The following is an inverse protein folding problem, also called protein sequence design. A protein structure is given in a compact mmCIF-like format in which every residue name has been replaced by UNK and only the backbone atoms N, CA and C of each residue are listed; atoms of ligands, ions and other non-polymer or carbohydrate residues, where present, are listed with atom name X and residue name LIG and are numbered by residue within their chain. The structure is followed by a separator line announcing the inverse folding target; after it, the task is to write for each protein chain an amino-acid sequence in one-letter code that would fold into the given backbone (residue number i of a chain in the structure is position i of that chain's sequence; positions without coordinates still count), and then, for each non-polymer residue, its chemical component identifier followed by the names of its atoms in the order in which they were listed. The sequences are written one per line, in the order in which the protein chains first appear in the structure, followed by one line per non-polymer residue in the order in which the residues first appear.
data_IF_686458501548
#
_entry.id   IF_686458501548
#
_cell.length_a   1.000
_cell.length_b   1.000
_cell.length_c   1.000
_cell.angle_alpha   90.00
_cell.angle_beta   90.00
_cell.angle_gamma   90.00
#
_symmetry.space_group_name_H-M   'P 1'
#
loop_
_entity.id
_entity.type
_entity.pdbx_description
1 polymer ?
#
# COMPACT_ATOMS: atom_id res chain seq x y z
N UNK A 1 23.10 -5.77 -11.29
CA UNK A 1 22.52 -6.14 -9.90
C UNK A 1 21.22 -6.51 -10.18
N UNK A 2 20.81 -7.06 -9.90
CA UNK A 2 19.13 -7.25 -9.56
C UNK A 2 18.72 -8.16 -8.26
N UNK A 3 17.71 -7.14 -7.64
CA UNK A 3 17.05 -7.74 -6.22
C UNK A 3 15.50 -7.30 -6.35
N UNK A 4 14.66 -8.50 -5.50
CA UNK A 4 13.77 -8.47 -5.88
C UNK A 4 13.10 -7.39 -4.31
N UNK A 5 12.30 -6.34 -4.26
CA UNK A 5 12.06 -5.84 -3.11
C UNK A 5 10.31 -6.84 -2.27
N UNK A 6 10.68 -7.40 -1.55
CA UNK A 6 8.91 -8.27 -1.35
C UNK A 6 8.63 -7.84 -0.08
N UNK A 7 9.24 -6.76 1.12
CA UNK A 7 8.21 -6.41 1.93
C UNK A 7 9.38 -4.95 2.41
N UNK A 8 8.51 -3.88 3.11
CA UNK A 8 9.10 -3.08 4.05
C UNK A 8 8.46 -2.77 5.03
N UNK A 9 9.13 -1.86 6.12
CA UNK A 9 8.66 -1.21 7.33
C UNK A 9 9.28 -0.07 7.34
N UNK A 10 8.76 0.58 8.08
CA UNK A 10 9.47 2.02 8.66
C UNK A 10 9.75 2.04 9.99
N UNK A 11 10.89 2.38 9.97
CA UNK A 11 11.54 2.87 10.99
C UNK A 11 11.93 4.50 11.60
N UNK A 12 11.58 4.89 12.16
CA UNK A 12 11.56 6.25 13.34
C UNK A 12 13.20 6.62 13.31
N UNK A 13 14.03 5.89 13.32
CA UNK A 13 15.78 6.40 12.98
C UNK A 13 16.23 5.78 11.69
N UNK A 14 15.92 4.52 11.26
CA UNK A 14 16.29 4.37 9.67
C UNK A 14 15.67 5.00 8.89
N UNK A 15 14.10 5.28 8.81
CA UNK A 15 13.14 5.58 7.91
C UNK A 15 12.99 4.35 7.04
N UNK A 16 12.02 4.18 6.10
CA UNK A 16 11.91 3.31 5.17
C UNK A 16 13.25 1.78 5.43
N UNK A 17 12.78 0.81 5.83
CA UNK A 17 13.75 -0.34 6.10
C UNK A 17 12.93 -1.49 4.24
N UNK A 18 13.84 -1.48 3.49
CA UNK A 18 13.18 -2.56 2.68
C UNK A 18 13.69 -3.77 3.03
N UNK A 19 12.86 -5.10 2.82
CA UNK A 19 13.52 -6.29 2.64
C UNK A 19 13.38 -7.02 1.26
N UNK A 20 14.88 -7.37 0.97
CA UNK A 20 15.84 -7.70 -0.35
C UNK A 20 15.63 -8.67 -0.62
N UNK A 21 15.46 -9.90 -1.79
CA UNK A 21 16.38 -11.23 -1.77
C UNK A 21 17.09 -10.56 -3.48
N UNK A 22 18.23 -11.29 -3.65
CA UNK A 22 19.21 -10.62 -4.36
C UNK A 22 19.32 -11.92 -5.29
N UNK A 23 18.74 -11.26 -6.58
CA UNK A 23 18.45 -12.94 -7.76
C UNK A 23 19.82 -12.90 -9.05
N UNK A 24 20.79 -11.37 -8.81
CA UNK A 24 21.47 -11.57 -9.85
C UNK A 24 22.71 -10.21 -9.47
N UNK A 25 24.43 -10.58 -8.75
CA UNK A 25 25.29 -9.64 -8.61
C UNK A 25 25.52 -9.77 -7.02
N UNK A 26 25.95 -8.65 -6.59
CA UNK A 26 25.85 -8.41 -4.87
C UNK A 26 25.26 -7.31 -4.53
N UNK A 27 24.89 -6.77 -3.55
CA UNK A 27 24.06 -5.25 -2.61
C UNK A 27 25.26 -5.50 -1.92
N UNK A 28 25.67 -4.08 -1.51
CA UNK A 28 26.46 -3.65 -0.73
C UNK A 28 26.15 -2.26 -0.28
N UNK A 29 26.83 -1.82 0.92
CA UNK A 29 26.28 -0.27 1.09
C UNK A 29 27.25 0.65 0.31
N UNK A 30 26.95 2.19 0.18
CA UNK A 30 27.10 3.08 -1.30
C UNK A 30 27.12 2.74 -2.54
N UNK A 31 26.79 1.67 -2.82
CA UNK A 31 26.18 1.46 -4.09
C UNK A 31 24.86 2.62 -4.73
N UNK A 32 25.30 2.96 -5.96
CA UNK A 32 23.81 3.69 -5.98
C UNK A 32 22.83 2.65 -6.69
N UNK A 33 21.77 2.50 -6.29
CA UNK A 33 20.59 1.87 -6.98
C UNK A 33 19.23 2.66 -7.34
N UNK A 34 18.69 1.43 -8.22
CA UNK A 34 16.97 2.28 -8.30
C UNK A 34 16.44 1.25 -8.09
N UNK A 35 15.01 1.60 -7.70
CA UNK A 35 13.66 0.96 -7.91
C UNK A 35 12.87 1.32 -8.99
N UNK A 36 13.02 0.24 -10.33
CA UNK A 36 12.43 0.45 -11.38
C UNK A 36 11.11 1.21 -11.40
N UNK A 37 10.44 0.92 -10.86
CA UNK A 37 8.86 1.49 -10.87
C UNK A 37 8.28 2.57 -10.04
N UNK A 38 9.66 2.56 -8.63
CA UNK A 38 9.52 4.08 -8.41
C UNK A 38 10.27 5.19 -8.79
N UNK A 39 11.45 4.59 -9.71
CA UNK A 39 12.21 5.60 -10.29
C UNK A 39 13.27 6.61 -10.00
N UNK A 40 13.36 6.45 -8.96
CA UNK A 40 14.55 7.65 -8.34
C UNK A 40 15.58 6.67 -7.75
N UNK A 41 16.63 7.08 -8.04
CA UNK A 41 17.88 6.99 -7.66
C UNK A 41 18.22 6.56 -5.71
N UNK A 42 18.35 5.49 -5.36
CA UNK A 42 19.03 5.73 -3.82
C UNK A 42 20.04 5.30 -3.13
N UNK A 43 21.34 5.81 -2.14
CA UNK A 43 22.18 4.71 -2.19
C UNK A 43 21.87 4.21 -0.87
N UNK A 44 22.37 3.46 -1.39
CA UNK A 44 22.55 2.13 0.03
C UNK A 44 23.26 2.53 1.06
N UNK A 45 22.90 3.17 2.26
CA UNK A 45 23.82 3.18 3.53
C UNK A 45 24.10 1.89 4.47
N UNK A 46 22.72 0.90 4.79
CA UNK A 46 23.27 -0.43 5.44
C UNK A 46 22.21 -1.33 4.42
N UNK A 47 23.13 -2.33 4.43
CA UNK A 47 22.82 -3.87 4.37
C UNK A 47 22.90 -4.68 5.28
N UNK A 48 21.83 -5.87 5.66
CA UNK A 48 22.05 -6.69 6.92
C UNK A 48 21.28 -8.02 6.31
N UNK A 49 21.02 -8.86 7.49
CA UNK A 49 19.99 -10.20 7.90
C UNK A 49 19.37 -10.38 8.73
N UNK A 50 18.72 -11.03 8.98
CA UNK A 50 17.95 -11.29 10.55
C UNK A 50 18.19 -12.51 11.07
N UNK A 51 18.48 -12.75 12.36
CA UNK A 51 18.75 -14.21 13.30
C UNK A 51 18.28 -13.59 14.40
N UNK A 52 16.75 -13.79 15.01
CA UNK A 52 16.01 -13.41 14.10
C UNK A 52 15.96 -11.76 14.47
N UNK A 53 16.88 -11.34 15.20
CA UNK A 53 17.21 -9.75 14.73
C UNK A 53 17.90 -9.40 13.98
N UNK A 54 17.71 -8.27 13.81
CA UNK A 54 18.34 -7.39 12.40
C UNK A 54 20.57 -7.64 12.61
N UNK A 55 20.63 -7.66 11.92
CA UNK A 55 22.06 -7.24 12.16
C UNK A 55 22.93 -7.06 11.08
N UNK A 56 24.02 -6.18 10.96
CA UNK A 56 24.71 -5.95 9.57
C UNK A 56 25.26 -6.86 8.87
N UNK A 57 25.59 -6.63 7.61
CA UNK A 57 26.51 -7.51 6.84
C UNK A 57 27.51 -6.41 6.09
N UNK A 58 28.30 -6.71 5.31
CA UNK A 58 29.15 -6.02 4.39
C UNK A 58 28.72 -6.16 3.00
N UNK A 59 27.63 -7.13 2.95
CA UNK A 59 26.64 -7.62 1.51
C UNK A 59 25.88 -8.71 1.60
N UNK A 60 25.24 -8.39 0.25
CA UNK A 60 24.15 -10.08 0.39
C UNK A 60 24.67 -10.36 -1.20
N UNK A 61 24.68 -11.39 -1.35
CA UNK A 61 25.00 -12.28 -2.65
C UNK A 61 23.57 -13.09 -3.41
N UNK A 62 24.12 -13.44 -4.28
CA UNK A 62 22.90 -14.28 -5.16
C UNK A 62 22.23 -15.08 -4.39
N UNK A 63 20.87 -15.41 -4.22
CA UNK A 63 20.30 -16.17 -3.13
C UNK A 63 19.45 -15.67 -1.96
N UNK A 64 20.43 -14.58 -1.63
CA UNK A 64 20.44 -14.39 -0.19
C UNK A 64 19.36 -13.43 0.15
N UNK A 65 18.71 -13.40 1.41
CA UNK A 65 17.58 -12.75 1.64
C UNK A 65 17.87 -11.68 2.73
N UNK A 66 18.12 -10.43 2.32
CA UNK A 66 18.37 -9.44 3.51
C UNK A 66 17.46 -8.16 4.31
N UNK A 67 17.97 -7.31 4.61
CA UNK A 67 16.89 -5.63 4.33
C UNK A 67 18.52 -4.70 3.58
N UNK A 68 18.11 -3.57 3.72
CA UNK A 68 18.57 -2.89 3.45
C UNK A 68 18.06 -1.19 3.68
N UNK A 69 18.60 -0.21 3.70
CA UNK A 69 18.30 0.94 4.26
C UNK A 69 18.87 2.13 3.19
N UNK A 70 18.04 3.12 2.87
CA UNK A 70 18.60 4.11 1.69
C UNK A 70 18.28 5.40 1.61
N UNK A 71 17.83 5.82 2.68
CA UNK A 71 17.20 6.88 3.53
C UNK A 71 16.08 7.51 2.39
N UNK A 72 15.13 6.32 2.48
CA UNK A 72 13.89 6.56 1.51
C UNK A 72 12.94 7.11 3.23
N UNK A 73 12.58 8.68 2.95
CA UNK A 73 11.48 9.09 4.10
C UNK A 73 9.87 8.31 3.80
N UNK A 74 9.34 8.15 2.40
CA UNK A 74 8.26 7.82 2.80
C UNK A 74 7.81 6.44 1.91
N UNK A 75 7.58 5.34 2.69
CA UNK A 75 7.01 4.23 2.50
C UNK A 75 6.19 4.08 1.01
N UNK A 76 5.61 5.21 0.41
CA UNK A 76 4.71 5.15 -1.02
C UNK A 76 5.97 5.38 -1.90
N UNK A 77 7.27 5.67 -1.77
CA UNK A 77 8.56 5.62 -2.82
C UNK A 77 9.07 4.42 -2.71
N UNK A 78 8.24 3.86 -1.73
CA UNK A 78 8.83 1.77 -2.56
C UNK A 78 7.16 1.18 -2.75
N UNK A 79 7.52 0.70 -3.94
CA UNK A 79 6.58 -0.15 -4.15
C UNK A 79 7.25 -2.10 -4.02
N UNK A 80 6.01 -2.59 -3.49
CA UNK A 80 6.16 -4.38 -3.08
C UNK A 80 6.48 -5.28 -4.64
N UNK A 81 6.92 -5.92 -4.74
CA UNK A 81 7.34 -6.64 -6.11
C UNK A 81 8.36 -6.00 -6.90
N UNK A 82 8.61 -4.87 -6.62
CA UNK A 82 9.63 -3.94 -7.54
C UNK A 82 10.94 -4.46 -8.04
N UNK A 83 11.71 -4.13 -8.71
CA UNK A 83 13.18 -4.60 -8.80
C UNK A 83 14.41 -3.70 -8.65
N UNK A 84 15.25 -3.74 -7.62
CA UNK A 84 15.77 -2.99 -7.20
C UNK A 84 17.27 -3.40 -7.92
N UNK A 85 17.57 -2.38 -8.65
CA UNK A 85 19.03 -2.69 -10.11
C UNK A 85 20.02 -1.40 -9.51
N UNK A 86 21.29 -1.37 -10.19
CA UNK A 86 22.23 -0.44 -9.96
C UNK A 86 21.71 0.67 -10.88
N UNK A 87 22.32 1.80 -10.31
CA UNK A 87 21.51 3.25 -10.98
C UNK A 87 22.21 3.54 -12.73
N UNK A 88 23.28 2.94 -12.52
CA UNK A 88 24.28 3.13 -14.26
C UNK A 88 23.96 2.32 -15.07
N UNK A 89 24.01 1.14 -14.70
CA UNK A 89 23.58 0.18 -15.43
C UNK A 89 22.12 -1.12 -14.90
N UNK A 90 21.30 -0.72 -15.26
CA UNK A 90 20.13 -1.03 -14.80
C UNK A 90 20.10 -2.39 -15.89
N UNK A 91 19.97 -3.81 -14.75
CA UNK A 91 19.01 -4.78 -15.65
C UNK A 91 17.56 -4.60 -15.99
N UNK A 92 16.57 -5.54 -16.66
CA UNK A 92 15.45 -5.93 -16.80
C UNK A 92 14.79 -5.73 -15.32
N UNK A 93 13.53 -5.57 -15.94
CA UNK A 93 12.70 -5.88 -14.26
C UNK A 93 12.56 -7.44 -14.18
N UNK A 94 12.54 -7.90 -12.93
CA UNK A 94 12.01 -9.46 -12.25
C UNK A 94 10.57 -9.30 -12.93
N UNK A 95 10.22 -10.55 -13.71
CA UNK A 95 9.01 -10.83 -13.93
C UNK A 95 7.65 -11.13 -13.18
N UNK A 96 6.65 -10.61 -13.36
CA UNK A 96 5.60 -10.79 -12.16
C UNK A 96 4.85 -9.86 -11.59
N UNK A 97 5.54 -8.37 -11.21
CA UNK A 97 5.54 -6.79 -10.95
C UNK A 97 3.92 -6.88 -11.12
N UNK A 98 2.72 -6.46 -10.23
CA UNK A 98 1.23 -6.21 -10.34
C UNK A 98 1.58 -5.16 -8.95
N UNK A 99 0.75 -4.08 -9.76
CA UNK A 99 0.35 -2.99 -9.07
C UNK A 99 -0.60 -3.41 -8.05
N UNK A 100 -0.28 -3.34 -6.42
CA UNK A 100 -1.40 -3.84 -5.85
C UNK A 100 -2.71 -2.96 -5.47
N UNK A 101 -3.78 -2.88 -6.03
CA UNK A 101 -4.67 -2.09 -6.26
C UNK A 101 -6.09 -2.63 -4.74
N UNK A 102 -6.42 -1.67 -4.08
CA UNK A 102 -7.68 -1.95 -3.03
C UNK A 102 -9.33 -2.36 -3.97
N UNK A 103 -9.52 -3.63 -3.27
CA UNK A 103 -10.72 -4.23 -4.48
C UNK A 103 -11.89 -4.10 -3.15
N UNK A 104 -12.23 -3.68 -2.05
CA UNK A 104 -13.01 -3.32 -1.12
C UNK A 104 -12.74 -2.06 -0.24
N UNK A 105 -13.73 -0.98 -0.18
CA UNK A 105 -13.60 0.13 -0.02
C UNK A 105 -14.89 0.83 1.42
N UNK A 106 -14.75 1.16 2.39
CA UNK A 106 -15.21 1.74 3.36
C UNK A 106 -15.21 2.86 4.07
N UNK A 107 -16.42 3.20 4.91
CA UNK A 107 -16.00 4.48 4.89
C UNK A 107 -15.49 4.56 6.90
N UNK A 108 -14.19 5.19 6.86
CA UNK A 108 -13.98 5.04 8.72
C UNK A 108 -14.28 6.11 9.12
N UNK A 109 -15.07 6.29 10.20
CA UNK A 109 -15.67 7.91 11.01
C UNK A 109 -15.49 7.09 12.53
N UNK A 110 -14.53 8.26 13.41
CA UNK A 110 -14.69 8.18 14.33
C UNK A 110 -15.63 8.26 15.19
N UNK A 111 -16.36 7.56 16.35
CA UNK A 111 -17.35 7.42 16.95
C UNK A 111 -17.81 9.01 17.49
N UNK A 112 -16.69 9.46 18.31
CA UNK A 112 -16.17 10.94 18.77
C UNK A 112 -16.04 11.88 17.44
N UNK A 113 -16.84 12.92 17.40
CA UNK A 113 -16.16 13.37 16.29
C UNK A 113 -14.95 14.54 16.92
N UNK A 114 -14.86 14.26 17.71
CA UNK A 114 -13.45 15.32 18.53
C UNK A 114 -12.02 14.60 18.03
N UNK A 115 -12.61 12.87 17.66
CA UNK A 115 -11.33 12.51 17.40
C UNK A 115 -10.39 12.47 16.27
N UNK A 116 -11.39 12.91 14.91
CA UNK A 116 -11.16 12.88 13.54
C UNK A 116 -9.60 13.37 13.32
N UNK A 117 -9.05 14.48 14.11
CA UNK A 117 -7.14 14.57 13.98
C UNK A 117 -6.83 13.13 14.54
N UNK A 118 -7.16 12.42 15.16
CA UNK A 118 -6.42 11.58 15.87
C UNK A 118 -6.61 10.36 15.01
N UNK A 119 -7.67 10.24 14.22
CA UNK A 119 -7.68 9.26 13.66
C UNK A 119 -6.79 9.25 12.37
N UNK A 120 -6.80 10.57 11.59
CA UNK A 120 -6.41 11.13 10.88
C UNK A 120 -4.61 10.76 11.00
N UNK A 121 -3.96 10.86 11.89
CA UNK A 121 -2.94 10.40 12.62
C UNK A 121 -2.48 8.92 12.20
N UNK A 122 -3.52 8.24 12.89
CA UNK A 122 -3.64 6.87 13.54
C UNK A 122 -3.17 5.99 11.89
N UNK A 123 -4.56 6.94 10.97
CA UNK A 123 -4.35 5.72 9.80
C UNK A 123 -3.07 6.59 9.03
N UNK A 124 -3.01 7.44 9.11
CA UNK A 124 -1.43 7.66 8.79
C UNK A 124 -0.11 6.77 9.13
N UNK A 125 -0.29 6.48 10.40
CA UNK A 125 0.99 5.53 10.68
C UNK A 125 1.03 4.25 10.54
N UNK A 126 -0.87 3.71 10.24
CA UNK A 126 -1.15 2.22 9.65
C UNK A 126 -0.47 2.12 8.45
N UNK A 127 -0.38 3.34 7.39
CA UNK A 127 -0.44 3.28 5.78
C UNK A 127 1.48 3.42 5.91
N UNK A 128 2.15 3.94 7.15
CA UNK A 128 3.41 3.26 7.10
C UNK A 128 4.14 2.27 6.63
N UNK A 129 3.10 1.17 7.69
CA UNK A 129 3.33 -0.17 7.61
C UNK A 129 2.61 -1.16 6.51
N UNK A 130 2.00 -0.73 6.01
CA UNK A 130 0.95 -1.37 5.17
C UNK A 130 0.75 -0.77 3.53
N UNK A 131 1.60 -1.14 2.60
CA UNK A 131 1.06 -0.45 1.39
C UNK A 131 0.27 -0.43 0.39
N UNK A 132 -0.55 -1.40 1.07
CA UNK A 132 -1.78 -2.06 0.39
C UNK A 132 -3.36 -0.79 0.86
N UNK A 133 -2.86 -0.23 2.04
CA UNK A 133 -3.68 0.42 2.67
C UNK A 133 -3.78 1.70 2.26
N UNK A 134 -4.97 2.58 1.30
CA UNK A 134 -5.27 3.65 0.79
C UNK A 134 -6.37 4.56 1.67
N UNK A 135 -6.09 5.85 1.80
CA UNK A 135 -7.21 6.22 2.74
C UNK A 135 -7.17 7.88 1.85
N UNK A 136 -8.61 8.30 1.86
CA UNK A 136 -8.58 9.87 2.15
C UNK A 136 -10.18 10.03 2.83
N UNK A 137 -9.62 11.40 2.58
CA UNK A 137 -10.87 12.06 3.37
C UNK A 137 -12.32 12.64 3.33
N UNK A 138 -13.23 11.55 3.76
CA UNK A 138 -14.24 11.74 3.14
C UNK A 138 -15.30 12.64 4.25
N UNK A 139 -16.82 12.91 4.20
CA UNK A 139 -17.79 13.05 4.83
C UNK A 139 -19.08 12.66 4.64
N UNK A 140 -19.89 12.64 5.36
CA UNK A 140 -20.81 11.96 5.72
C UNK A 140 -22.18 13.08 6.00
N UNK A 141 -23.39 13.13 5.93
CA UNK A 141 -24.37 14.06 6.31
C UNK A 141 -24.43 13.25 8.00
N UNK A 142 -24.65 11.84 7.84
CA UNK A 142 -25.25 11.50 9.04
C UNK A 142 -23.91 11.25 10.08
N UNK A 143 -22.99 11.14 9.77
CA UNK A 143 -21.88 10.62 10.42
C UNK A 143 -20.57 11.30 10.67
N UNK A 144 -20.95 13.15 10.15
CA UNK A 144 -19.47 13.80 10.15
C UNK A 144 -18.30 13.92 8.83
N UNK A 145 -17.61 14.17 9.48
CA UNK A 145 -15.96 14.10 8.78
C UNK A 145 -15.59 12.92 9.25
N UNK A 146 -14.72 12.12 8.60
CA UNK A 146 -14.36 10.94 8.17
C UNK A 146 -12.90 10.30 6.90
N UNK A 147 -12.99 9.22 6.67
CA UNK A 147 -12.21 8.97 5.94
C UNK A 147 -12.79 7.34 4.88
N UNK A 148 -12.61 7.70 3.69
CA UNK A 148 -12.58 6.40 2.67
C UNK A 148 -11.61 5.77 2.60
N UNK A 149 -11.70 4.65 3.17
CA UNK A 149 -10.23 3.68 3.19
C UNK A 149 -10.81 2.86 1.91
N UNK A 150 -9.35 2.11 1.52
CA UNK A 150 -9.33 0.96 0.27
C UNK A 150 -8.57 -0.18 0.83
N UNK A 151 -8.99 -1.42 1.02
CA UNK A 151 -8.59 -2.54 1.18
C UNK A 151 -9.00 -3.44 0.16
N UNK A 152 -7.30 -4.91 0.45
CA UNK A 152 -7.30 -5.21 -0.63
C UNK A 152 -8.59 -6.70 -0.52
N UNK A 153 -9.49 -6.37 0.68
CA UNK A 153 -10.36 -7.49 0.89
C UNK A 153 -11.06 -7.05 2.60
N UNK A 154 -12.01 -8.32 2.66
CA UNK A 154 -12.74 -8.20 3.72
C UNK A 154 -11.81 -8.33 5.40
N UNK A 155 -10.84 -9.24 4.86
CA UNK A 155 -10.52 -9.50 5.89
C UNK A 155 -9.09 -8.84 6.20
N UNK A 156 -8.66 -8.42 5.67
CA UNK A 156 -8.21 -6.75 5.31
C UNK A 156 -8.28 -5.68 5.84
N UNK A 157 -9.73 -5.54 5.86
CA UNK A 157 -10.37 -4.39 6.11
C UNK A 157 -11.16 -4.53 8.11
N UNK A 158 -11.09 -5.89 8.33
CA UNK A 158 -11.60 -6.44 9.37
C UNK A 158 -10.41 -6.27 10.40
N UNK A 159 -8.70 -6.83 9.86
CA UNK A 159 -7.50 -6.08 10.37
C UNK A 159 -7.03 -4.84 10.97
N UNK A 160 -7.29 -4.10 9.64
CA UNK A 160 -6.95 -2.53 9.77
C UNK A 160 -8.13 -2.06 11.21
N UNK A 161 -9.27 -2.53 10.85
CA UNK A 161 -10.10 -1.67 11.76
C UNK A 161 -9.68 -2.38 13.32
N UNK A 162 -9.10 -3.72 13.30
CA UNK A 162 -9.14 -4.29 14.86
C UNK A 162 -7.84 -3.40 15.18
N UNK A 163 -6.65 -3.46 14.42
CA UNK A 163 -5.46 -2.56 14.74
C UNK A 163 -6.15 -0.86 15.11
N UNK A 164 -6.95 -0.34 14.35
CA UNK A 164 -7.12 1.05 15.21
C UNK A 164 -7.53 0.76 16.23
N UNK A 165 -8.26 -0.22 16.78
CA UNK A 165 -9.11 -0.09 17.89
C UNK A 165 -8.34 -0.50 18.78
N UNK A 166 -7.07 -1.39 19.01
CA UNK A 166 -6.27 -1.89 19.83
C UNK A 166 -4.92 -1.16 19.85
N UNK A 167 -4.29 -0.71 18.75
CA UNK A 167 -2.96 -0.23 18.68
C UNK A 167 -2.98 1.47 19.32
N UNK A 168 -4.03 1.82 18.51
CA UNK A 168 -4.48 3.24 18.71
C UNK A 168 -5.55 3.79 19.46
N UNK A 169 -6.10 2.84 20.13
CA UNK A 169 -7.48 2.88 21.13
C UNK A 169 -8.41 3.97 20.47
N UNK A 170 -8.43 3.64 19.47
CA UNK A 170 -9.84 4.36 18.04
C UNK A 170 -11.66 3.50 18.48
N UNK A 171 -12.15 4.38 18.67
CA UNK A 171 -13.63 3.88 18.82
C UNK A 171 -13.77 3.98 17.07
N UNK A 172 -14.13 3.34 16.28
CA UNK A 172 -14.92 4.13 14.94
C UNK A 172 -15.34 3.08 14.75
N UNK A 173 -16.65 3.74 13.46
CA UNK A 173 -17.82 3.54 12.42
C UNK A 173 -17.42 3.05 11.44
N UNK A 174 -17.71 1.80 10.95
CA UNK A 174 -17.18 1.68 9.54
C UNK A 174 -18.71 1.44 8.80
N UNK A 175 -18.08 2.00 7.52
CA UNK A 175 -19.61 1.69 6.82
C UNK A 175 -19.70 0.37 6.17
N UNK A 176 -20.60 0.11 5.79
CA UNK A 176 -20.96 -1.03 4.73
C UNK A 176 -19.89 -1.33 3.34
N UNK A 177 -18.83 -2.14 3.21
CA UNK A 177 -18.35 -2.52 2.38
C UNK A 177 -18.66 -2.63 1.44
N UNK A 178 -18.19 -1.55 -0.04
CA UNK A 178 -18.36 -1.43 -1.15
C UNK A 178 -17.14 -1.60 -2.36
N UNK A 179 -17.89 -1.59 -3.40
CA UNK A 179 -17.19 -2.39 -5.02
C UNK A 179 -16.94 -0.91 -5.72
N UNK A 180 -16.10 -1.24 -6.40
CA UNK A 180 -16.18 -0.25 -7.46
C UNK A 180 -16.92 -0.36 -8.56
N UNK A 181 -17.84 0.45 -8.83
CA UNK A 181 -18.70 0.29 -9.94
C UNK A 181 -17.95 0.75 -11.42
N UNK A 182 -18.66 -0.01 -12.38
CA UNK A 182 -18.06 0.90 -13.58
C UNK A 182 -19.43 1.00 -14.06
N UNK A 183 -19.12 2.19 -14.37
CA UNK A 183 -21.01 3.06 -14.80
C UNK A 183 -20.86 3.36 -16.60
N UNK A 184 -21.37 3.21 -17.45
CA UNK A 184 -21.22 3.58 -18.72
C UNK A 184 -22.51 4.40 -18.90
N UNK A 185 -22.23 5.62 -18.86
CA UNK A 185 -22.84 6.91 -19.37
C UNK A 185 -23.68 6.79 -20.59
N UNK A 186 -24.86 7.50 -20.88
CA UNK A 186 -25.63 7.57 -21.68
C UNK A 186 -24.56 8.55 -22.96
N UNK A 187 -23.62 9.36 -22.93
CA UNK A 187 -22.76 9.76 -23.94
C UNK A 187 -22.26 8.89 -24.00
N UNK A 188 -21.40 7.53 -23.67
CA UNK A 188 -21.01 6.29 -23.96
C UNK A 188 -19.08 6.80 -23.23
N UNK A 189 -19.14 7.67 -21.88
CA UNK A 189 -18.36 7.87 -21.49
C UNK A 189 -18.46 6.40 -20.31
N UNK A 190 -17.43 5.97 -20.17
CA UNK A 190 -17.07 5.04 -18.57
C UNK A 190 -16.33 5.74 -17.44
N UNK A 191 -17.02 5.79 -16.29
CA UNK A 191 -16.53 5.86 -14.98
C UNK A 191 -16.43 4.68 -14.24
N UNK A 192 -15.62 4.86 -13.44
CA UNK A 192 -15.35 4.27 -12.26
C UNK A 192 -15.57 4.71 -10.96
N UNK A 193 -16.68 4.22 -10.50
CA UNK A 193 -17.49 4.92 -9.22
C UNK A 193 -17.31 3.65 -8.02
N UNK A 194 -16.35 4.18 -6.86
CA UNK A 194 -16.05 3.51 -5.64
C UNK A 194 -16.87 4.18 -4.50
N UNK A 195 -17.58 5.07 -4.32
CA UNK A 195 -18.51 5.87 -3.59
C UNK A 195 -19.61 5.75 -4.22
N UNK A 196 -20.44 5.18 -3.75
CA UNK A 196 -22.49 5.46 -4.16
C UNK A 196 -22.69 6.93 -4.11
N UNK A 197 -22.06 8.04 -3.34
CA UNK A 197 -22.32 9.29 -3.42
C UNK A 197 -22.28 10.26 -4.42
N UNK A 198 -21.14 10.04 -5.50
CA UNK A 198 -20.93 9.80 -6.50
C UNK A 198 -21.34 9.03 -7.49
N UNK A 199 -22.75 8.40 -8.04
CA UNK A 199 -23.78 8.12 -8.51
C UNK A 199 -23.94 9.30 -9.49
N UNK A 200 -24.21 9.42 -11.26
CA UNK A 200 -24.57 9.96 -11.43
C UNK A 200 -25.59 10.29 -11.39
N UNK A 201 -26.85 11.31 -12.04
CA UNK A 201 -28.27 11.17 -11.72
C UNK A 201 -28.90 9.96 -12.63
N UNK A 202 -29.66 9.16 -12.45
CA UNK A 202 -30.11 8.38 -12.94
C UNK A 202 -30.33 7.64 -14.93
N UNK A 203 -30.95 9.02 -15.28
CA UNK A 203 -31.30 9.88 -16.95
C UNK A 203 -29.90 10.02 -17.46
N UNK A 204 -28.55 10.00 -16.54
CA UNK A 204 -27.78 10.12 -17.60
C UNK A 204 -26.67 8.60 -18.04
N UNK A 205 -27.37 8.01 -17.06
CA UNK A 205 -26.74 6.12 -16.93
C UNK A 205 -27.48 5.18 -17.62
N UNK A 206 -26.30 4.53 -18.36
CA UNK A 206 -26.80 3.67 -19.44
C UNK A 206 -26.98 2.41 -18.56
N UNK A 207 -26.16 1.59 -18.12
CA UNK A 207 -25.63 0.67 -17.29
C UNK A 207 -24.63 0.69 -16.46
N UNK A 208 -24.89 0.19 -15.11
CA UNK A 208 -24.52 0.11 -14.19
C UNK A 208 -23.51 -1.44 -14.20
N UNK A 209 -22.54 -1.39 -14.16
CA UNK A 209 -21.36 -3.18 -13.40
C UNK A 209 -21.07 -3.18 -12.26
N UNK A 210 -20.88 -4.23 -11.52
CA UNK A 210 -20.10 -3.91 -10.63
C UNK A 210 -19.15 -5.82 -10.76
N UNK A 211 -18.30 -5.94 -9.81
CA UNK A 211 -17.27 -6.87 -10.18
C UNK A 211 -17.97 -8.02 -9.73
N UNK A 212 -17.82 -8.89 -10.28
CA UNK A 212 -18.54 -10.54 -9.82
C UNK A 212 -17.29 -11.09 -9.79
N UNK A 213 -17.16 -12.47 -8.87
CA UNK A 213 -16.20 -13.16 -8.62
C UNK A 213 -16.79 -14.82 -8.80
N UNK A 214 -16.58 -15.81 -9.58
CA UNK A 214 -16.84 -17.34 -9.96
C UNK A 214 -16.08 -18.21 -8.38
N UNK A 215 -16.49 -18.31 -7.56
CA UNK A 215 -16.06 -19.63 -6.14
C UNK A 215 -16.28 -21.12 -6.60
N UNK A 216 -15.13 -21.50 -6.84
CA UNK A 216 -15.63 -23.02 -6.73
C UNK A 216 -15.28 -23.64 -5.67
N UNK A 217 -16.23 -24.54 -4.91
CA UNK A 217 -15.78 -25.12 -3.70
C UNK A 217 -16.02 -26.60 -4.08
N UNK A 218 -14.97 -27.21 -3.46
CA UNK A 218 -14.53 -28.75 -3.60
C UNK A 218 -14.78 -29.23 -2.20
#
# INVERSE_FOLDING_TARGET
MQALLFDSYFDTYKGVVTHVRVFNGELKPGMQVKMLQAGKPVEVKEVGSFNPKPYVREKLTVGETGYITANIKSPKDVKMGDTLTEARNPSPALPGFQEIRPMVFSGIYPMNTADYERLKVSLGKLQLNDSAFVYQSESSVALGFGFRCGFLGLLHMEIVQERLRREYDMDIIATYPSVVYRVLMTDGELKEIDNPAFLPAVNYISVIEEPVVKGFVI
#
